data_IF_843141710926
#
_entry.id   IF_843141710926
#
_cell.length_a   1.000
_cell.length_b   1.000
_cell.length_c   1.000
_cell.angle_alpha   90.00
_cell.angle_beta   90.00
_cell.angle_gamma   90.00
#
_symmetry.space_group_name_H-M   'P 1'
#
loop_
_entity.id
_entity.type
_entity.pdbx_description
1 polymer ?
#
# COMPACT_ATOMS: atom_id res chain seq x y z
N UNK A 1 -11.28 -10.40 -19.12
CA UNK A 1 -12.36 -12.14 -18.87
C UNK A 1 -12.04 -12.37 -16.95
N UNK A 2 -11.25 -12.93 -16.36
CA UNK A 2 -11.00 -13.40 -15.15
C UNK A 2 -10.56 -12.52 -14.00
N UNK A 3 -9.28 -11.73 -15.02
CA UNK A 3 -8.36 -10.45 -14.15
C UNK A 3 -9.70 -9.81 -12.93
N UNK A 4 -10.37 -9.24 -13.85
CA UNK A 4 -11.33 -8.67 -12.92
C UNK A 4 -12.04 -8.69 -11.81
N UNK A 5 -12.18 -10.03 -11.60
CA UNK A 5 -12.82 -10.65 -10.90
C UNK A 5 -12.15 -11.46 -9.58
N UNK A 6 -10.59 -12.21 -9.56
CA UNK A 6 -9.41 -12.70 -8.72
C UNK A 6 -8.33 -11.66 -8.26
N UNK A 7 -8.96 -11.19 -7.03
CA UNK A 7 -8.01 -10.60 -6.05
C UNK A 7 -6.37 -10.92 -6.53
N UNK A 8 -5.62 -9.91 -6.62
CA UNK A 8 -4.54 -9.77 -6.85
C UNK A 8 -3.83 -10.22 -8.46
N UNK A 9 -4.56 -11.09 -9.24
CA UNK A 9 -4.34 -10.53 -10.41
C UNK A 9 -4.39 -9.62 -11.37
N UNK A 10 -5.10 -8.51 -10.71
CA UNK A 10 -5.39 -7.28 -11.30
C UNK A 10 -4.44 -6.34 -11.28
N UNK A 11 -3.63 -6.52 -9.93
CA UNK A 11 -2.49 -6.02 -9.37
C UNK A 11 -1.18 -6.31 -10.32
N UNK A 12 -1.09 -7.90 -10.34
CA UNK A 12 0.17 -8.35 -11.00
C UNK A 12 -0.19 -7.61 -12.53
N UNK A 13 -1.10 -8.43 -13.25
CA UNK A 13 -0.91 -8.02 -14.63
C UNK A 13 -0.63 -6.28 -15.06
N UNK A 14 -1.74 -5.45 -14.32
CA UNK A 14 -1.87 -4.24 -15.02
C UNK A 14 -0.61 -3.59 -13.83
N UNK A 15 -0.06 -3.81 -12.96
CA UNK A 15 1.03 -3.04 -12.45
C UNK A 15 2.82 -3.52 -12.31
N UNK A 16 2.19 -4.76 -11.72
CA UNK A 16 3.34 -5.64 -11.92
C UNK A 16 4.20 -6.29 -12.90
N UNK A 17 4.89 -5.41 -14.24
CA UNK A 17 5.06 -5.63 -15.07
C UNK A 17 5.94 -6.59 -15.45
N UNK A 18 7.34 -7.40 -14.61
CA UNK A 18 8.21 -8.07 -14.45
C UNK A 18 8.26 -9.02 -13.04
N UNK A 19 8.94 -10.01 -12.97
CA UNK A 19 8.91 -10.93 -11.59
C UNK A 19 9.34 -10.27 -10.70
N UNK A 20 11.01 -9.34 -11.12
CA UNK A 20 11.10 -8.35 -10.34
C UNK A 20 10.56 -7.21 -9.73
N UNK A 21 9.62 -6.71 -10.20
CA UNK A 21 8.05 -5.96 -9.58
C UNK A 21 7.19 -6.65 -8.47
N UNK A 22 7.30 -7.89 -8.89
CA UNK A 22 6.47 -8.77 -7.86
C UNK A 22 7.41 -8.83 -6.72
N UNK A 23 8.23 -9.41 -7.20
CA UNK A 23 9.58 -10.07 -6.50
C UNK A 23 9.74 -8.39 -5.26
N UNK A 24 10.02 -7.69 -5.86
CA UNK A 24 10.22 -6.29 -5.29
C UNK A 24 8.43 -6.12 -3.88
N UNK A 25 7.44 -6.02 -4.62
CA UNK A 25 6.15 -6.07 -4.11
C UNK A 25 6.01 -7.26 -2.87
N UNK A 26 6.19 -8.44 -3.29
CA UNK A 26 6.44 -9.34 -1.92
C UNK A 26 7.01 -9.00 -0.36
N UNK A 27 8.42 -8.00 -0.86
CA UNK A 27 9.51 -7.90 -0.07
C UNK A 27 9.09 -6.08 0.49
N UNK A 28 8.29 -5.58 -0.09
CA UNK A 28 7.45 -4.41 0.12
C UNK A 28 6.48 -4.58 1.13
N UNK A 29 5.88 -5.21 1.01
CA UNK A 29 4.10 -5.46 1.40
C UNK A 29 3.82 -6.88 2.03
N UNK A 30 4.46 -7.84 1.54
CA UNK A 30 3.55 -9.19 2.43
C UNK A 30 4.71 -9.41 3.20
N UNK A 31 6.23 -9.66 3.20
CA UNK A 31 7.22 -9.63 4.42
C UNK A 31 6.48 -8.68 5.62
N UNK A 32 6.84 -7.28 5.26
CA UNK A 32 6.80 -6.63 6.32
C UNK A 32 5.26 -6.72 7.33
N UNK A 33 4.00 -7.05 6.94
CA UNK A 33 2.92 -7.52 7.26
C UNK A 33 2.67 -8.69 8.02
N UNK A 34 3.48 -9.69 7.67
CA UNK A 34 3.90 -10.61 8.57
C UNK A 34 4.87 -10.40 9.78
N UNK A 35 5.73 -9.72 9.50
CA UNK A 35 6.88 -9.12 10.56
C UNK A 35 6.62 -8.65 11.53
N UNK A 36 5.37 -7.80 11.13
CA UNK A 36 4.58 -6.67 12.07
C UNK A 36 4.03 -7.58 13.10
N UNK A 37 3.86 -8.73 12.75
CA UNK A 37 2.68 -10.18 13.45
C UNK A 37 3.61 -10.10 14.53
N UNK A 38 4.69 -11.05 14.31
CA UNK A 38 5.77 -11.38 15.19
C UNK A 38 6.13 -10.44 16.32
N UNK A 39 6.01 -9.31 16.67
CA UNK A 39 6.15 -8.67 17.46
C UNK A 39 4.41 -8.28 18.51
N UNK A 40 3.78 -7.72 17.82
CA UNK A 40 2.01 -7.43 18.14
C UNK A 40 1.06 -8.06 18.74
N UNK A 41 1.49 -9.46 18.37
CA UNK A 41 0.41 -10.49 19.06
C UNK A 41 1.06 -11.49 20.08
N UNK A 42 1.18 -11.03 21.20
CA UNK A 42 1.69 -11.91 22.43
C UNK A 42 -0.16 -12.63 22.52
N UNK A 43 0.56 -13.73 22.49
CA UNK A 43 -1.02 -15.04 22.68
C UNK A 43 -1.77 -15.75 21.26
N UNK A 44 -1.84 -15.54 20.20
CA UNK A 44 -2.12 -15.91 19.23
C UNK A 44 -1.66 -17.19 18.55
N UNK A 45 -2.24 -18.10 18.30
CA UNK A 45 -1.25 -19.44 17.49
C UNK A 45 -0.63 -19.18 16.07
N UNK A 46 0.44 -19.23 15.25
CA UNK A 46 0.68 -19.06 14.01
C UNK A 46 -0.05 -19.15 13.08
N UNK A 47 -1.23 -20.16 13.04
CA UNK A 47 -2.06 -21.02 12.23
C UNK A 47 -2.76 -19.50 12.03
N UNK A 48 -3.32 -18.70 13.64
CA UNK A 48 -4.52 -17.89 13.62
C UNK A 48 -3.85 -16.25 12.96
N UNK A 49 -2.79 -16.50 12.91
CA UNK A 49 -2.00 -15.17 12.47
C UNK A 49 -1.69 -15.25 10.89
N UNK A 50 -1.26 -16.29 10.66
CA UNK A 50 -0.70 -16.36 8.92
C UNK A 50 -2.88 -16.06 8.36
N UNK A 51 -3.85 -16.45 9.17
CA UNK A 51 -5.35 -16.24 8.60
C UNK A 51 -5.51 -14.70 8.76
N UNK A 52 -4.93 -14.31 9.92
CA UNK A 52 -5.08 -12.64 9.98
C UNK A 52 -4.65 -12.27 8.88
N UNK A 53 -3.41 -12.36 8.50
CA UNK A 53 -2.70 -11.65 7.83
C UNK A 53 -3.19 -11.41 5.95
N UNK A 54 -3.41 -12.68 5.39
CA UNK A 54 -4.15 -13.55 4.58
C UNK A 54 -5.01 -12.72 4.28
N UNK A 55 -6.34 -13.00 4.96
CA UNK A 55 -7.63 -12.09 4.92
C UNK A 55 -7.57 -10.95 5.04
N UNK A 56 -6.39 -10.14 5.81
CA UNK A 56 -6.22 -8.44 5.92
C UNK A 56 -5.57 -8.07 4.14
N UNK A 57 -4.96 -8.97 3.67
CA UNK A 57 -4.57 -8.53 2.94
C UNK A 57 -5.35 -8.80 1.75
N UNK A 58 -5.91 -9.87 1.55
CA UNK A 58 -7.14 -10.25 0.57
C UNK A 58 -8.13 -9.08 0.68
N UNK A 59 -8.42 -8.66 1.75
CA UNK A 59 -9.39 -7.69 2.18
C UNK A 59 -9.06 -6.52 1.31
N UNK A 60 -8.13 -5.90 2.16
CA UNK A 60 -6.95 -4.70 1.28
C UNK A 60 -6.98 -5.21 -0.28
N UNK A 61 -6.58 -5.97 -1.10
CA UNK A 61 -6.25 -5.57 -2.24
C UNK A 61 -8.00 -5.87 -3.12
N UNK A 62 -8.45 -6.84 -2.67
CA UNK A 62 -9.73 -6.46 -2.97
C UNK A 62 -10.07 -5.49 -3.28
N UNK A 63 -10.64 -4.85 -2.14
CA UNK A 63 -11.16 -2.77 -2.42
C UNK A 63 -10.26 -2.04 -3.11
N UNK A 64 -8.67 -2.26 -2.83
CA UNK A 64 -7.89 -1.56 -3.45
C UNK A 64 -7.61 -1.72 -5.22
N UNK A 65 -8.26 -2.60 -5.80
CA UNK A 65 -8.05 -2.95 -7.07
C UNK A 65 -9.59 -2.99 -7.71
N UNK A 66 -11.16 -2.42 -7.19
CA UNK A 66 -11.88 -1.95 -7.08
C UNK A 66 -11.26 -0.65 -7.60
N UNK A 67 -10.37 0.49 -6.71
CA UNK A 67 -10.45 1.50 -7.12
C UNK A 67 -9.41 1.56 -8.40
N UNK A 68 -8.43 0.73 -8.60
CA UNK A 68 -7.95 0.87 -10.01
C UNK A 68 -8.37 0.14 -11.20
N UNK A 69 -9.96 -0.77 -11.07
CA UNK A 69 -10.32 -0.64 -12.34
C UNK A 69 -10.87 0.48 -12.97
N UNK A 70 -11.62 0.71 -11.87
CA UNK A 70 -12.42 2.04 -11.71
C UNK A 70 -11.47 3.10 -12.76
N UNK A 71 -10.21 3.51 -12.40
CA UNK A 71 -9.51 4.34 -12.41
C UNK A 71 -9.35 3.72 -13.47
N UNK A 72 -8.93 2.69 -14.19
CA UNK A 72 -8.26 2.38 -15.97
C UNK A 72 -9.26 2.34 -16.31
N UNK A 73 -10.22 1.76 -16.64
CA UNK A 73 -12.01 1.73 -17.29
C UNK A 73 -12.50 3.23 -17.47
N UNK A 74 -12.84 3.63 -15.69
CA UNK A 74 -13.63 5.16 -16.45
C UNK A 74 -13.13 6.44 -15.90
N UNK A 75 -12.55 6.56 -15.04
CA UNK A 75 -11.47 7.68 -15.28
C UNK A 75 -11.11 7.74 -16.06
N UNK A 76 -10.06 7.23 -16.81
CA UNK A 76 -9.30 7.36 -18.23
C UNK A 76 -10.38 8.30 -19.59
N UNK A 77 -11.55 7.75 -19.50
CA UNK A 77 -12.85 8.58 -20.57
C UNK A 77 -12.84 9.88 -19.73
N UNK A 78 -12.32 10.52 -18.69
CA UNK A 78 -12.22 11.83 -18.32
C UNK A 78 -11.12 12.80 -18.53
N UNK A 79 -10.31 11.74 -18.80
CA UNK A 79 -8.40 12.41 -19.36
C UNK A 79 -8.17 12.88 -20.76
N UNK A 80 -7.54 13.74 -20.33
CA UNK A 80 -6.95 14.51 -21.45
C UNK A 80 -5.83 13.70 -22.24
N UNK A 81 -5.53 13.16 -21.75
CA UNK A 81 -4.20 11.99 -22.17
C UNK A 81 -4.22 10.98 -21.13
N UNK A 82 -4.89 10.02 -21.47
CA UNK A 82 -5.56 9.18 -20.79
C UNK A 82 -4.36 8.02 -20.44
N UNK A 83 -3.68 7.28 -19.47
CA UNK A 83 -2.81 6.32 -19.09
C UNK A 83 -3.47 5.30 -19.59
N UNK A 84 -3.24 4.57 -20.64
CA UNK A 84 -3.88 2.95 -20.70
C UNK A 84 -2.89 2.20 -20.09
N UNK A 85 -3.79 1.31 -19.42
CA UNK A 85 -3.03 -0.07 -18.86
C UNK A 85 -3.90 -1.44 -19.01
N UNK A 86 -4.89 -1.01 -20.05
CA UNK A 86 -5.87 -2.61 -20.47
C UNK A 86 -5.74 -2.50 -22.03
N UNK A 87 -5.64 -3.41 -22.07
CA UNK A 87 -5.88 -3.93 -23.88
C UNK A 87 -7.45 -3.39 -24.33
N UNK A 88 -7.59 -3.12 -25.78
CA UNK A 88 -9.13 -3.16 -26.18
C UNK A 88 -9.98 -3.82 -25.51
N UNK A 89 -9.44 -5.18 -25.81
CA UNK A 89 -10.56 -6.27 -25.47
C UNK A 89 -10.81 -6.33 -23.56
N UNK A 90 -9.98 -5.70 -23.23
CA UNK A 90 -10.34 -5.61 -21.74
C UNK A 90 -11.43 -4.71 -21.29
N UNK A 91 -10.96 -3.63 -22.53
CA UNK A 91 -12.03 -2.55 -21.93
C UNK A 91 -13.49 -2.90 -22.37
N UNK A 92 -13.67 -3.57 -23.37
CA UNK A 92 -14.66 -3.91 -23.96
C UNK A 92 -15.69 -4.92 -23.09
N UNK A 93 -14.45 -6.18 -22.73
CA UNK A 93 -14.99 -6.63 -22.01
C UNK A 93 -15.70 -6.30 -20.23
N UNK A 94 -15.33 -5.06 -19.99
CA UNK A 94 -15.27 -4.58 -18.91
C UNK A 94 -16.67 -3.83 -18.68
N UNK A 95 -17.11 -3.10 -19.94
CA UNK A 95 -17.89 -2.11 -20.40
C UNK A 95 -19.38 -2.72 -20.50
N UNK A 96 -19.40 -4.44 -20.99
CA UNK A 96 -20.40 -5.21 -20.74
C UNK A 96 -20.39 -5.83 -19.79
N UNK A 97 -19.55 -6.17 -18.86
CA UNK A 97 -19.91 -6.52 -17.58
C UNK A 97 -19.76 -6.36 -15.95
N UNK A 98 -19.56 -4.59 -16.29
CA UNK A 98 -19.03 -3.81 -15.23
C UNK A 98 -19.55 -4.00 -13.64
N UNK A 99 -21.42 -4.38 -13.92
CA UNK A 99 -21.84 -4.59 -12.90
C UNK A 99 -21.80 -5.59 -12.16
N UNK A 100 -21.71 -6.83 -12.53
CA UNK A 100 -20.98 -7.96 -12.53
C UNK A 100 -19.84 -7.91 -11.79
N UNK A 101 -18.66 -7.37 -12.32
CA UNK A 101 -17.27 -7.46 -12.10
C UNK A 101 -17.52 -6.56 -10.32
N UNK A 102 -17.98 -5.59 -10.13
CA UNK A 102 -18.53 -4.93 -8.77
C UNK A 102 -18.90 -5.39 -7.74
N UNK A 103 -20.42 -5.89 -7.92
CA UNK A 103 -21.16 -7.20 -7.46
C UNK A 103 -19.70 -7.86 -6.96
N UNK A 104 -19.69 -9.12 -7.73
CA UNK A 104 -18.17 -10.08 -7.19
C UNK A 104 -17.83 -9.42 -6.14
N UNK A 105 -16.60 -8.42 -6.60
CA UNK A 105 -16.01 -7.91 -5.55
C UNK A 105 -16.46 -7.57 -4.37
N UNK A 106 -17.80 -6.51 -4.13
CA UNK A 106 -18.51 -6.42 -3.54
C UNK A 106 -19.17 -7.57 -2.18
N UNK A 107 -19.31 -8.29 -2.85
CA UNK A 107 -19.54 -9.83 -2.32
C UNK A 107 -18.56 -10.36 -1.38
N UNK A 108 -17.67 -10.64 -2.45
CA UNK A 108 -16.28 -11.36 -1.67
C UNK A 108 -15.21 -10.38 -0.53
N UNK A 109 -15.56 -9.10 -0.60
CA UNK A 109 -15.11 -8.29 0.45
C UNK A 109 -16.10 -8.32 1.46
N UNK A 110 -17.55 -8.38 1.57
CA UNK A 110 -18.49 -8.84 2.74
C UNK A 110 -18.32 -9.85 3.40
N UNK A 111 -18.00 -10.85 2.71
CA UNK A 111 -17.75 -12.28 3.04
C UNK A 111 -16.24 -12.41 3.73
N UNK A 112 -15.30 -11.71 3.37
CA UNK A 112 -14.24 -11.96 3.96
C UNK A 112 -13.95 -10.68 4.94
N UNK A 113 -15.46 -9.68 5.43
CA UNK A 113 -15.17 -8.57 6.23
C UNK A 113 -16.05 -9.77 7.75
N UNK A 114 -16.90 -10.46 7.25
CA UNK A 114 -17.86 -10.90 7.99
C UNK A 114 -16.98 -12.01 8.52
N UNK A 115 -16.29 -12.73 8.07
CA UNK A 115 -15.26 -13.80 8.40
C UNK A 115 -13.99 -13.35 9.33
N UNK A 116 -13.72 -12.08 9.48
CA UNK A 116 -12.68 -11.27 9.79
C UNK A 116 -13.62 -10.25 11.20
N UNK A 117 -14.70 -10.50 11.30
CA UNK A 117 -15.76 -10.00 12.47
C UNK A 117 -15.97 -10.83 13.36
N UNK A 118 -16.36 -11.74 12.99
CA UNK A 118 -16.32 -13.19 13.64
C UNK A 118 -15.44 -13.51 14.15
N UNK A 119 -14.17 -14.21 13.81
CA UNK A 119 -13.16 -14.50 14.27
C UNK A 119 -11.91 -13.53 14.85
N UNK A 120 -12.24 -12.25 14.83
CA UNK A 120 -10.58 -11.21 15.22
C UNK A 120 -11.84 -10.13 15.67
N UNK A 121 -12.90 -9.51 15.76
CA UNK A 121 -13.69 -8.63 16.61
C UNK A 121 -12.94 -7.72 15.66
N UNK A 122 -11.94 -7.45 14.46
CA UNK A 122 -11.37 -5.87 14.62
C UNK A 122 -11.78 -5.01 13.83
N UNK A 123 -13.07 -3.84 14.73
CA UNK A 123 -13.44 -3.17 13.42
C UNK A 123 -13.16 -1.97 13.01
N UNK A 124 -11.96 -1.62 13.60
CA UNK A 124 -10.91 -0.28 13.60
C UNK A 124 -10.20 -0.96 12.26
N UNK A 125 -9.96 -2.06 12.03
CA UNK A 125 -9.39 -2.05 10.84
C UNK A 125 -10.66 -2.45 9.64
N UNK A 126 -11.61 -2.81 10.09
CA UNK A 126 -12.58 -3.18 9.01
C UNK A 126 -13.11 -1.71 8.68
N UNK A 127 -13.05 -0.71 9.31
CA UNK A 127 -13.68 0.80 8.85
C UNK A 127 -12.26 1.49 8.12
N UNK A 128 -11.36 1.08 8.05
CA UNK A 128 -9.99 1.48 7.48
C UNK A 128 -9.92 0.62 6.25
N UNK A 129 -10.23 -0.28 5.78
CA UNK A 129 -10.24 -1.04 4.97
C UNK A 129 -11.49 -0.68 3.76
N UNK A 130 -12.49 -0.35 4.15
CA UNK A 130 -13.37 -0.14 3.43
C UNK A 130 -13.24 1.28 3.18
N UNK A 131 -12.68 2.56 4.17
CA UNK A 131 -12.65 3.65 3.61
C UNK A 131 -11.86 3.96 2.33
N UNK A 132 -10.66 2.62 1.97
CA UNK A 132 -10.16 2.78 0.43
C UNK A 132 -11.21 2.88 -0.74
N UNK A 133 -12.23 2.53 -0.57
CA UNK A 133 -13.09 2.67 -1.35
C UNK A 133 -13.91 4.71 -1.43
N UNK A 134 -14.04 4.67 -0.38
CA UNK A 134 -14.35 6.17 -0.53
C UNK A 134 -13.10 6.88 -0.95
N UNK A 135 -12.26 7.14 -0.39
CA UNK A 135 -10.69 7.46 -0.93
C UNK A 135 -10.54 7.16 -2.45
N UNK A 136 -10.92 6.00 -2.88
CA UNK A 136 -10.16 6.11 -4.84
C UNK A 136 -11.65 6.85 -4.83
N UNK A 137 -13.01 6.92 -4.26
CA UNK A 137 -14.14 7.36 -5.40
C UNK A 137 -13.99 8.72 -5.38
N UNK A 138 -13.23 9.86 -4.05
CA UNK A 138 -12.29 10.92 -4.33
C UNK A 138 -11.26 11.26 -4.95
N UNK A 139 -9.93 10.36 -5.29
CA UNK A 139 -8.94 10.14 -5.77
C UNK A 139 -9.07 10.37 -7.08
N UNK A 140 -10.15 9.35 -7.90
CA UNK A 140 -10.74 9.10 -9.25
C UNK A 140 -11.41 10.60 -9.64
N UNK A 141 -12.01 11.38 -9.00
CA UNK A 141 -12.74 12.51 -9.58
C UNK A 141 -11.40 13.84 -9.28
N UNK A 142 -10.53 14.26 -8.27
CA UNK A 142 -10.01 15.15 -8.49
C UNK A 142 -8.37 14.81 -9.28
N UNK A 143 -8.15 16.00 -9.98
CA UNK A 143 -7.10 15.51 -11.00
C UNK A 143 -5.81 17.10 -10.88
N UNK A 144 -6.10 17.38 -9.81
CA UNK A 144 -5.23 18.70 -9.97
C UNK A 144 -4.35 18.22 -8.59
N UNK A 145 -3.61 19.35 -8.10
CA UNK A 145 -2.72 19.19 -6.82
C UNK A 145 -2.95 18.17 -5.26
N UNK A 146 -4.68 18.70 -5.69
CA UNK A 146 -5.12 17.75 -4.17
C UNK A 146 -5.55 16.60 -4.35
N UNK A 147 -5.11 16.01 -5.34
CA UNK A 147 -4.87 14.22 -5.66
C UNK A 147 -3.79 14.17 -4.72
N UNK A 148 -2.81 14.90 -4.20
CA UNK A 148 -1.41 14.57 -3.52
C UNK A 148 -2.00 14.49 -2.53
N UNK A 149 -2.54 14.99 -1.00
CA UNK A 149 -3.47 14.55 0.03
C UNK A 149 -4.09 13.26 -0.07
N UNK A 150 -4.83 13.28 -0.70
CA UNK A 150 -5.68 12.04 -0.67
C UNK A 150 -4.75 10.58 -1.70
N UNK A 151 -4.16 10.90 -2.02
CA UNK A 151 -3.14 9.81 -2.68
C UNK A 151 -2.00 8.85 -0.83
N UNK A 152 -2.02 10.18 -0.64
CA UNK A 152 -1.04 9.80 0.93
C UNK A 152 -2.18 9.44 1.73
N UNK A 153 -3.47 9.39 2.09
CA UNK A 153 -4.52 8.35 2.76
C UNK A 153 -4.35 7.15 1.98
N UNK A 154 -4.37 6.98 0.75
CA UNK A 154 -4.85 6.48 0.28
C UNK A 154 -3.69 5.22 0.52
N UNK A 155 -2.30 5.59 0.76
CA UNK A 155 -0.93 4.69 0.86
C UNK A 155 -0.89 3.98 2.47
N UNK A 156 -1.39 5.64 3.45
CA UNK A 156 -1.47 5.42 4.54
C UNK A 156 -2.50 4.16 5.18
N UNK A 157 -3.75 4.32 4.33
CA UNK A 157 -4.72 3.62 4.89
C UNK A 157 -4.16 1.69 4.37
N UNK A 158 -3.86 1.73 3.07
CA UNK A 158 -3.20 0.52 2.47
C UNK A 158 -2.19 0.26 3.38
N UNK A 159 -1.17 0.53 3.87
CA UNK A 159 -0.09 0.16 4.79
C UNK A 159 -0.10 -0.10 6.13
N UNK A 160 -0.84 0.93 6.90
CA UNK A 160 -0.82 1.15 8.33
C UNK A 160 -1.90 0.45 8.51
N UNK A 161 -3.25 0.06 7.87
CA UNK A 161 -4.63 -0.70 8.28
C UNK A 161 -4.20 -2.17 8.76
N UNK A 162 -3.01 -2.61 8.14
CA UNK A 162 -2.88 -4.15 8.91
C UNK A 162 -2.16 -4.03 10.24
N UNK A 163 -1.62 -2.92 10.27
CA UNK A 163 -1.20 -2.80 11.58
C UNK A 163 -2.28 -2.82 12.78
N UNK A 164 -3.52 -2.24 12.53
CA UNK A 164 -4.59 -2.57 12.67
C UNK A 164 -5.21 -3.35 13.09
N UNK A 165 -4.80 -4.67 12.04
CA UNK A 165 -5.42 -5.85 12.68
C UNK A 165 -4.97 -6.96 13.82
N UNK A 166 -2.96 -6.36 14.41
CA UNK A 166 -2.53 -6.72 14.86
C UNK A 166 -2.36 -5.91 15.77
N UNK A 167 -2.79 -4.78 16.16
CA UNK A 167 -2.76 -4.51 17.76
C UNK A 167 -3.59 -3.56 17.69
N UNK A 168 -4.52 -4.48 18.74
CA UNK A 168 -5.33 -3.68 19.39
C UNK A 168 -5.51 -2.44 20.39
N UNK A 169 -4.36 -2.17 21.14
CA UNK A 169 -3.85 -1.77 22.03
C UNK A 169 -2.37 -0.69 21.44
N UNK A 170 -2.62 0.62 21.25
CA UNK A 170 -1.61 1.53 21.28
C UNK A 170 -1.25 2.07 19.76
N UNK A 171 -2.83 2.54 19.30
CA UNK A 171 -2.86 2.33 18.16
C UNK A 171 -1.81 4.34 17.82
N UNK A 172 -1.49 5.10 18.82
CA UNK A 172 -0.67 6.41 18.76
C UNK A 172 0.41 6.00 17.80
N UNK A 173 1.41 5.69 18.84
CA UNK A 173 3.38 5.44 18.32
C UNK A 173 3.35 5.00 16.97
N UNK A 174 3.13 3.55 16.99
CA UNK A 174 3.50 2.52 16.32
C UNK A 174 2.80 3.01 14.69
N UNK A 175 1.62 3.80 14.89
CA UNK A 175 0.79 3.64 13.31
C UNK A 175 1.48 5.22 12.85
N UNK A 176 2.00 5.91 13.69
CA UNK A 176 2.24 7.59 13.40
C UNK A 176 4.13 7.19 12.57
N UNK A 177 4.95 6.36 13.64
CA UNK A 177 6.01 5.66 13.10
C UNK A 177 6.08 4.96 11.88
N UNK A 178 4.62 3.70 11.41
CA UNK A 178 4.60 3.72 10.32
C UNK A 178 4.35 4.75 9.26
N UNK A 179 3.88 5.89 9.56
CA UNK A 179 3.52 6.36 8.44
C UNK A 179 4.79 7.23 7.45
N UNK A 180 5.69 7.47 8.80
CA UNK A 180 7.48 7.57 7.83
C UNK A 180 8.30 6.50 7.07
N UNK A 181 8.06 4.94 7.41
CA UNK A 181 8.32 4.08 7.02
C UNK A 181 7.66 3.92 5.23
N UNK A 182 6.40 4.02 4.79
CA UNK A 182 5.99 3.76 3.60
C UNK A 182 5.60 5.32 3.22
N UNK A 183 4.44 5.56 3.57
CA UNK A 183 3.65 6.53 3.29
C UNK A 183 4.40 7.64 2.92
N UNK A 184 5.20 8.29 3.46
CA UNK A 184 6.19 9.55 3.79
C UNK A 184 6.65 9.74 2.31
N UNK A 185 8.17 8.73 2.49
CA UNK A 185 8.60 8.69 1.04
C UNK A 185 7.79 8.11 -0.44
N UNK A 186 6.76 7.75 -0.04
CA UNK A 186 6.02 7.70 -1.40
C UNK A 186 5.62 8.56 -1.77
N UNK A 187 5.19 9.61 -0.88
CA UNK A 187 4.13 11.06 -1.38
C UNK A 187 5.52 11.90 -1.80
N UNK A 188 6.09 11.94 -1.15
CA UNK A 188 7.76 13.08 -1.68
C UNK A 188 8.31 12.89 -2.85
N UNK A 189 8.07 11.40 -3.19
CA UNK A 189 8.72 10.63 -5.06
C UNK A 189 7.47 11.08 -5.58
N UNK A 190 6.50 11.34 -5.47
CA UNK A 190 5.04 11.76 -6.03
C UNK A 190 5.20 13.18 -6.28
N UNK A 191 5.71 14.21 -5.43
CA UNK A 191 5.50 15.44 -5.41
C UNK A 191 6.79 15.52 -6.15
N UNK A 192 7.65 14.58 -6.32
CA UNK A 192 9.14 15.41 -7.79
C UNK A 192 8.23 14.62 -9.24
N UNK A 193 6.58 14.11 -9.32
CA UNK A 193 6.41 14.15 -11.03
C UNK A 193 5.91 15.60 -11.36
N UNK A 194 6.74 15.67 -12.76
CA UNK A 194 6.03 17.07 -13.16
C UNK A 194 5.29 17.87 -13.74
N UNK A 195 3.67 16.73 -13.18
CA UNK A 195 1.96 16.93 -13.45
C UNK A 195 1.92 17.97 -12.35
N UNK A 196 2.50 17.85 -10.81
CA UNK A 196 2.44 19.04 -9.94
C UNK A 196 2.86 19.94 -9.68
N UNK A 197 3.98 20.37 -11.02
CA UNK A 197 4.86 21.89 -11.04
C UNK A 197 5.61 22.43 -9.49
N UNK A 198 5.75 21.20 -8.52
CA UNK A 198 6.57 21.38 -7.82
C UNK A 198 7.90 21.26 -7.67
N UNK A 199 8.67 22.67 -7.86
CA UNK A 199 9.92 22.98 -8.22
C UNK A 199 11.05 22.60 -7.14
N UNK A 200 10.53 22.72 -5.65
CA UNK A 200 11.35 22.42 -4.62
C UNK A 200 11.62 20.51 -4.57
N UNK A 201 10.81 20.11 -4.95
CA UNK A 201 10.49 18.81 -4.73
C UNK A 201 10.90 17.64 -5.61
N UNK A 202 11.23 18.50 -7.25
CA UNK A 202 11.88 18.01 -8.34
C UNK A 202 13.23 18.03 -7.85
N UNK A 203 14.19 18.85 -7.17
CA UNK A 203 15.35 19.20 -7.15
C UNK A 203 15.70 18.50 -6.09
N UNK A 204 14.90 18.11 -5.03
CA UNK A 204 15.25 17.10 -3.69
C UNK A 204 15.71 15.71 -4.02
N UNK A 205 16.94 15.72 -3.28
CA UNK A 205 17.38 13.96 -3.55
C UNK A 205 17.30 13.40 -2.87
N UNK A 206 15.91 13.60 -1.99
CA UNK A 206 15.04 12.39 -1.13
C UNK A 206 13.90 12.18 -2.05
N UNK A 207 13.62 12.95 -3.43
CA UNK A 207 12.17 12.45 -4.17
C UNK A 207 12.99 11.66 -5.13
N UNK A 208 14.37 11.81 -5.21
CA UNK A 208 14.86 10.03 -6.61
C UNK A 208 14.57 9.26 -6.41
N UNK A 209 13.71 8.53 -7.16
CA UNK A 209 12.81 7.63 -7.35
C UNK A 209 14.14 6.51 -7.26
N UNK A 210 15.06 6.37 -7.73
CA UNK A 210 16.77 5.95 -7.82
C UNK A 210 17.22 5.79 -6.85
N UNK A 211 17.97 6.54 -6.11
CA UNK A 211 18.80 7.06 -5.16
C UNK A 211 18.28 7.72 -3.87
N UNK A 212 16.82 8.23 -3.75
CA UNK A 212 16.00 9.16 -3.06
C UNK A 212 16.06 7.67 -1.41
N UNK A 213 15.61 7.15 -2.15
CA UNK A 213 15.05 5.67 -1.39
C UNK A 213 15.62 5.29 -0.41
N UNK A 214 17.02 4.62 -0.46
CA UNK A 214 18.49 4.11 0.25
C UNK A 214 18.51 5.40 1.02
N UNK A 215 18.54 6.82 1.32
CA UNK A 215 19.10 7.71 1.83
C UNK A 215 17.93 7.98 2.50
N UNK A 216 16.71 8.25 2.24
CA UNK A 216 15.81 8.56 3.14
C UNK A 216 15.96 6.94 4.42
N UNK A 217 16.11 5.91 4.12
CA UNK A 217 15.94 5.23 5.06
C UNK A 217 16.99 5.19 6.17
N UNK A 218 18.51 5.34 5.52
CA UNK A 218 19.74 6.05 6.20
C UNK A 218 19.36 7.15 7.28
N UNK A 219 18.95 8.10 6.56
CA UNK A 219 18.42 9.30 7.62
C UNK A 219 17.42 8.21 9.03
N UNK A 220 16.63 7.89 8.30
CA UNK A 220 15.51 7.17 9.18
C UNK A 220 15.63 6.18 10.02
N UNK A 221 16.70 5.39 9.62
CA UNK A 221 17.43 4.58 10.28
C UNK A 221 18.39 5.20 11.98
N UNK A 222 19.08 6.25 11.32
CA UNK A 222 19.64 7.17 12.76
C UNK A 222 18.68 7.61 13.13
N UNK A 223 17.81 8.11 12.89
CA UNK A 223 16.62 9.17 13.99
C UNK A 223 16.37 7.72 14.76
N UNK A 224 15.79 6.09 14.08
CA UNK A 224 15.11 5.26 14.83
C UNK A 224 15.97 4.54 16.02
N UNK A 225 17.89 5.03 15.98
CA UNK A 225 18.45 4.74 16.70
C UNK A 225 18.32 5.77 18.04
N UNK A 226 18.21 6.59 17.71
CA UNK A 226 17.86 7.95 18.40
C UNK A 226 16.65 8.02 19.25
N UNK A 227 15.38 7.39 18.82
CA UNK A 227 14.27 6.84 19.71
C UNK A 227 14.29 5.80 20.83
N UNK A 228 15.37 4.83 20.03
CA UNK A 228 15.93 3.45 21.34
C UNK A 228 16.34 3.65 22.15
N UNK A 229 17.62 4.92 22.28
CA UNK A 229 18.15 5.36 23.46
C UNK A 229 17.08 5.76 24.28
N UNK A 230 16.18 6.66 23.33
CA UNK A 230 15.26 7.60 24.42
C UNK A 230 14.04 6.57 24.80
N UNK A 231 13.78 5.75 24.37
CA UNK A 231 12.47 5.31 24.56
C UNK A 231 12.66 3.16 23.92
N UNK A 232 12.20 2.39 25.01
CA UNK A 232 12.24 1.42 24.53
C UNK A 232 11.35 0.33 24.21
N UNK A 233 10.35 0.86 23.76
CA UNK A 233 9.09 0.29 23.74
C UNK A 233 9.05 -0.39 22.68
N UNK A 234 8.10 -1.22 22.84
CA UNK A 234 8.28 -2.42 21.52
C UNK A 234 8.01 -1.54 19.87
N UNK A 235 7.03 -0.26 20.25
CA UNK A 235 6.80 0.24 19.02
C UNK A 235 8.26 0.91 18.42
N UNK A 236 8.67 1.55 19.27
CA UNK A 236 10.33 1.85 19.16
C UNK A 236 11.68 0.72 18.20
N UNK A 237 11.25 -0.39 18.90
CA UNK A 237 11.93 -1.35 18.75
C UNK A 237 11.39 -1.66 17.25
N UNK A 238 10.11 -1.97 17.08
CA UNK A 238 9.76 -2.60 15.83
C UNK A 238 9.75 -1.75 14.39
N UNK A 239 10.03 -0.22 14.85
CA UNK A 239 10.29 0.84 14.26
C UNK A 239 11.72 0.79 13.59
N UNK A 240 12.76 0.88 14.19
CA UNK A 240 13.88 0.47 14.09
C UNK A 240 14.56 -1.30 13.34
N UNK A 241 13.58 -2.12 13.62
CA UNK A 241 13.73 -3.45 12.56
C UNK A 241 13.26 -3.27 11.21
N UNK A 242 11.97 -2.27 11.45
CA UNK A 242 11.66 -2.06 9.79
C UNK A 242 12.47 -0.53 9.24
N UNK A 243 13.33 0.32 9.76
CA UNK A 243 13.89 1.16 9.23
C UNK A 243 15.28 0.23 8.65
N UNK A 244 15.86 -0.89 9.47
CA UNK A 244 17.27 -1.49 9.35
C UNK A 244 16.53 -2.17 7.83
N UNK A 245 15.69 -2.96 7.83
CA UNK A 245 14.91 -4.10 6.95
C UNK A 245 14.89 -3.15 5.39
N UNK A 246 14.29 -1.84 5.73
CA UNK A 246 14.13 -1.36 4.14
C UNK A 246 15.13 -0.54 3.96
N UNK A 247 16.24 -0.10 4.59
CA UNK A 247 17.31 0.36 4.28
C UNK A 247 18.24 -1.13 3.61
N UNK A 248 18.30 -1.97 4.10
CA UNK A 248 19.17 -3.08 3.89
C UNK A 248 18.77 -3.36 2.48
N UNK A 249 17.25 -3.21 2.24
CA UNK A 249 16.78 -3.98 0.70
C UNK A 249 16.55 -2.74 0.12
N UNK A 250 16.81 -1.72 -0.16
CA UNK A 250 16.94 -0.05 -0.72
C UNK A 250 18.21 -0.08 -1.11
N UNK A 251 19.17 -0.21 -0.39
CA UNK A 251 20.57 -0.36 -0.23
C UNK A 251 21.47 -1.26 -1.64
N UNK A 252 20.72 -2.51 -1.14
CA UNK A 252 20.68 -3.90 -2.44
C UNK A 252 20.62 -3.54 -3.39
N UNK A 253 19.39 -2.94 -3.91
CA UNK A 253 18.60 -2.77 -5.02
C UNK A 253 19.00 -1.84 -5.53
N UNK A 254 19.76 -0.66 -4.87
CA UNK A 254 20.47 0.38 -5.73
C UNK A 254 21.87 0.08 -5.93
N UNK A 255 22.44 -1.11 -5.70
CA UNK A 255 23.43 -1.82 -6.28
C UNK A 255 23.34 -2.77 -7.39
N UNK A 256 22.35 -3.65 -7.36
CA UNK A 256 22.23 -4.09 -8.53
C UNK A 256 21.02 -3.59 -10.03
N UNK A 257 20.44 -2.51 -9.47
CA UNK A 257 20.17 -1.76 -10.45
C UNK A 257 20.98 -1.06 -10.91
N UNK A 258 22.22 -0.98 -11.46
CA UNK A 258 22.63 -0.21 -12.56
C UNK A 258 22.50 0.04 -13.69
N UNK A 259 21.98 -0.38 -14.72
CA UNK A 259 21.66 -0.43 -15.70
C UNK A 259 20.39 -0.97 -16.89
N UNK A 260 19.42 -0.60 -16.10
CA UNK A 260 18.05 -0.64 -16.34
C UNK A 260 17.44 0.37 -16.08
N UNK A 261 16.87 1.58 -15.91
CA UNK A 261 16.48 2.79 -16.16
C UNK A 261 16.73 3.85 -16.71
#
# INVERSE_FOLDING_TARGET
MILFYTPFLYTIQTRLKSKAHVLSWLVIYIIPVFFCFSFFNEGDSVTTIILKGVLGILLIYNLYEVGYIYNDAETIKKEKKPTYRLSPDSLDYYEKNKYSIYSVRFVAALIISIIIFIFFKNVGFLFAAWSIIILYAIYNNIRNIFNLPIHFLLVTVRFCSLLILYSPIGFGCAFILMIFIFPVINTLERCSEKRFDLALFQNMTLCNKKDGRYKYYLALLLVSFVLLIIDTTQATVVFTMYCIYFFIYRYLLSRIIKDEF
#
